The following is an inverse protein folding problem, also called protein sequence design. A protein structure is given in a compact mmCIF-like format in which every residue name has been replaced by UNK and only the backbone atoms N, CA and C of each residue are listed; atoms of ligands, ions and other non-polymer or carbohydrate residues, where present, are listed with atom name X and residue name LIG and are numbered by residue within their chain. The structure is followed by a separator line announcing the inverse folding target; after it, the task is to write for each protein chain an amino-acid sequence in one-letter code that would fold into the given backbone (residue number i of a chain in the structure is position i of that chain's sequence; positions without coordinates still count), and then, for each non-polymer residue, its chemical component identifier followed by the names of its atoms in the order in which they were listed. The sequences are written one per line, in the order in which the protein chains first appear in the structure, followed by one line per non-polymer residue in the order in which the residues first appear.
data_IF_287713508356
#
_entry.id   IF_287713508356
#
_cell.length_a   1.000
_cell.length_b   1.000
_cell.length_c   1.000
_cell.angle_alpha   90.00
_cell.angle_beta   90.00
_cell.angle_gamma   90.00
#
_symmetry.space_group_name_H-M   'P 1'
#
loop_
_entity.id
_entity.type
_entity.pdbx_description
1 polymer ?
#
# COMPACT_ATOMS: atom_id res chain seq x y z
N UNK A 1 -12.15 -56.90 4.08
CA UNK A 1 -12.81 -55.18 3.74
C UNK A 1 -12.16 -54.59 5.36
N UNK A 2 -11.00 -54.26 4.93
CA UNK A 2 -10.01 -53.57 6.05
C UNK A 2 -10.97 -52.10 5.74
N UNK A 3 -11.88 -51.42 6.28
CA UNK A 3 -11.92 -49.88 6.37
C UNK A 3 -10.76 -49.53 7.28
N UNK A 4 -9.69 -48.80 6.20
CA UNK A 4 -8.74 -47.67 7.26
C UNK A 4 -9.32 -46.41 7.08
N UNK A 5 -9.74 -46.08 8.56
CA UNK A 5 -10.35 -44.90 9.20
C UNK A 5 -9.20 -43.87 8.68
N UNK A 6 -9.89 -42.97 7.75
CA UNK A 6 -9.35 -41.80 7.58
C UNK A 6 -9.37 -41.08 8.83
N UNK A 7 -7.69 -40.89 9.00
CA UNK A 7 -7.35 -39.76 10.30
C UNK A 7 -7.62 -38.61 9.99
N UNK A 8 -8.51 -37.88 9.81
CA UNK A 8 -9.11 -36.60 9.87
C UNK A 8 -8.08 -35.57 10.62
N UNK A 9 -6.89 -35.09 10.12
CA UNK A 9 -5.79 -34.19 11.16
C UNK A 9 -6.50 -32.88 11.16
N UNK A 10 -7.39 -32.95 11.77
CA UNK A 10 -7.41 -31.38 12.44
C UNK A 10 -6.54 -30.54 12.49
N UNK A 11 -5.98 -29.68 11.38
CA UNK A 11 -5.11 -28.95 11.34
C UNK A 11 -6.00 -27.41 12.10
N UNK A 12 -6.13 -26.96 12.99
CA UNK A 12 -6.27 -25.75 13.91
C UNK A 12 -6.07 -24.96 13.50
N UNK A 13 -6.43 -24.35 12.11
CA UNK A 13 -5.60 -22.82 11.86
C UNK A 13 -5.54 -21.65 12.64
N UNK A 14 -4.77 -21.28 13.64
CA UNK A 14 -4.91 -20.30 14.64
C UNK A 14 -4.83 -18.79 13.74
N UNK A 15 -6.05 -18.42 13.62
CA UNK A 15 -6.25 -16.98 13.18
C UNK A 15 -6.32 -15.92 14.14
N UNK A 16 -6.41 -14.78 14.05
CA UNK A 16 -5.61 -13.66 14.60
C UNK A 16 -7.78 -13.10 14.80
N UNK A 17 -7.76 -13.27 16.32
CA UNK A 17 -9.13 -12.26 17.35
C UNK A 17 -8.71 -10.94 16.62
N UNK A 18 -9.81 -10.48 16.19
CA UNK A 18 -9.82 -9.45 15.24
C UNK A 18 -11.57 -8.68 15.71
N UNK A 19 -11.59 -6.65 15.48
CA UNK A 19 -12.94 -6.35 15.76
C UNK A 19 -13.02 -5.91 14.66
N UNK A 20 -14.36 -6.22 13.97
CA UNK A 20 -14.99 -5.15 12.75
C UNK A 20 -15.07 -3.83 12.77
N UNK A 21 -14.93 -3.00 11.93
CA UNK A 21 -14.74 -1.47 11.57
C UNK A 21 -16.21 -1.58 10.92
N UNK A 22 -16.76 -0.42 10.82
CA UNK A 22 -17.78 -0.18 10.30
C UNK A 22 -17.40 0.05 8.58
N UNK A 23 -16.69 -0.22 8.82
CA UNK A 23 -16.47 0.07 6.25
C UNK A 23 -16.09 -1.81 5.73
N UNK A 24 -16.43 -2.45 6.72
CA UNK A 24 -16.41 -3.93 6.80
C UNK A 24 -14.58 -4.49 6.44
N UNK A 25 -14.09 -3.77 7.31
CA UNK A 25 -12.93 -4.49 7.55
C UNK A 25 -12.64 -5.04 8.77
N UNK A 26 -11.71 -5.20 9.13
CA UNK A 26 -11.28 -6.00 10.58
C UNK A 26 -9.54 -5.53 11.17
N UNK A 27 -9.60 -5.59 12.60
CA UNK A 27 -8.65 -4.32 13.14
C UNK A 27 -8.29 -5.81 13.95
N UNK A 28 -6.69 -6.15 14.16
CA UNK A 28 -6.04 -6.95 14.69
C UNK A 28 -5.67 -5.68 15.68
N UNK A 29 -5.20 -6.16 17.10
CA UNK A 29 -4.73 -5.58 17.77
C UNK A 29 -3.98 -6.20 18.99
N UNK A 30 -2.58 -6.12 18.84
CA UNK A 30 -1.29 -6.72 19.17
C UNK A 30 -0.44 -6.16 20.38
N UNK A 31 -0.66 -6.52 21.32
CA UNK A 31 -0.43 -5.97 22.25
C UNK A 31 1.20 -6.44 23.22
N UNK A 32 2.01 -6.04 23.74
CA UNK A 32 3.53 -6.38 24.50
C UNK A 32 3.73 -7.22 25.18
N UNK A 33 2.05 -7.74 25.99
CA UNK A 33 1.95 -8.75 26.91
C UNK A 33 1.96 -9.99 26.04
N UNK A 34 1.56 -9.97 24.80
CA UNK A 34 1.39 -11.30 23.88
C UNK A 34 2.46 -10.78 23.25
N UNK A 35 3.68 -11.52 23.49
CA UNK A 35 5.19 -11.58 22.62
C UNK A 35 4.91 -13.02 21.57
N UNK A 36 4.96 -12.24 20.59
CA UNK A 36 5.12 -13.74 19.06
C UNK A 36 6.45 -13.47 18.41
N UNK A 37 6.39 -14.41 18.02
CA UNK A 37 7.84 -14.89 16.83
C UNK A 37 7.48 -14.44 15.72
N UNK A 38 8.41 -13.50 14.67
CA UNK A 38 8.33 -13.79 13.35
C UNK A 38 6.96 -14.85 12.58
N UNK A 39 7.63 -16.05 12.99
CA UNK A 39 6.99 -17.14 12.11
C UNK A 39 5.87 -17.85 12.40
N UNK A 40 5.72 -17.51 13.61
CA UNK A 40 3.90 -17.69 14.01
C UNK A 40 3.36 -16.82 13.77
N UNK A 41 3.86 -15.75 13.84
CA UNK A 41 3.06 -13.83 13.28
C UNK A 41 2.70 -14.11 11.62
N UNK A 42 3.33 -14.60 11.05
CA UNK A 42 3.46 -14.48 9.68
C UNK A 42 2.66 -15.62 9.00
N UNK A 43 2.70 -16.70 10.33
CA UNK A 43 1.68 -17.79 9.26
C UNK A 43 0.24 -17.92 10.35
N UNK A 44 0.03 -17.04 10.89
CA UNK A 44 -1.34 -16.81 11.44
C UNK A 44 -1.97 -15.52 10.28
N UNK A 45 -0.99 -14.68 10.07
CA UNK A 45 -1.31 -13.43 9.30
C UNK A 45 -2.05 -14.35 8.24
N UNK A 46 -1.29 -14.70 7.58
CA UNK A 46 -1.41 -15.72 5.97
C UNK A 46 -3.21 -16.93 5.96
N UNK A 47 -2.62 -17.38 7.18
CA UNK A 47 -4.54 -18.11 7.81
C UNK A 47 -5.42 -16.89 7.90
N UNK A 48 -5.12 -16.09 8.52
CA UNK A 48 -6.03 -14.89 8.68
C UNK A 48 -6.53 -14.04 7.69
N UNK A 49 -5.73 -13.77 6.77
CA UNK A 49 -6.10 -12.65 5.76
C UNK A 49 -7.14 -14.04 4.43
N UNK A 50 -6.59 -15.33 4.28
CA UNK A 50 -7.21 -16.09 3.73
C UNK A 50 -9.20 -16.43 4.01
N UNK A 51 -8.76 -16.48 5.49
CA UNK A 51 -10.03 -16.69 6.14
C UNK A 51 -11.13 -15.17 5.91
N UNK A 52 -10.57 -14.06 6.12
CA UNK A 52 -11.32 -12.48 5.68
C UNK A 52 -11.85 -12.40 4.75
N UNK A 53 -10.81 -12.96 3.76
CA UNK A 53 -10.76 -12.46 1.95
C UNK A 53 -12.46 -13.56 1.75
N UNK A 54 -12.08 -14.79 2.60
CA UNK A 54 -13.78 -15.77 2.32
C UNK A 54 -14.86 -15.06 2.19
N UNK A 55 -14.16 -14.22 3.57
CA UNK A 55 -15.69 -13.14 4.26
C UNK A 55 -15.95 -12.45 3.87
N UNK A 56 -15.36 -12.17 2.52
CA UNK A 56 -15.54 -10.89 2.20
C UNK A 56 -15.21 -9.53 2.69
N UNK A 57 -13.97 -9.11 3.92
CA UNK A 57 -13.49 -8.08 4.65
C UNK A 57 -12.75 -7.42 3.35
N UNK A 58 -13.06 -6.13 3.31
CA UNK A 58 -12.29 -5.13 2.53
C UNK A 58 -10.97 -4.19 3.08
N UNK A 59 -10.59 -5.03 4.34
CA UNK A 59 -9.54 -4.41 4.91
C UNK A 59 -8.77 -5.02 5.93
N UNK A 60 -7.48 -5.12 6.56
CA UNK A 60 -7.04 -5.47 8.13
C UNK A 60 -5.95 -4.38 8.15
N UNK A 61 -6.39 -4.29 9.36
CA UNK A 61 -5.90 -3.37 9.91
C UNK A 61 -4.77 -3.82 11.33
N UNK A 62 -3.58 -3.80 10.98
CA UNK A 62 -2.58 -4.58 12.59
C UNK A 62 -2.18 -3.58 13.41
N UNK A 63 -2.79 -3.18 14.56
CA UNK A 63 -2.17 -2.07 15.11
C UNK A 63 -1.48 -3.58 16.26
N UNK A 64 -0.17 -2.83 15.92
CA UNK A 64 0.83 -3.10 16.40
C UNK A 64 1.75 -2.21 17.50
N UNK A 65 1.94 -2.44 18.77
CA UNK A 65 2.62 -2.30 19.75
C UNK A 65 4.30 -2.06 19.34
N UNK A 66 4.90 -0.63 19.59
CA UNK A 66 6.04 -0.63 19.29
C UNK A 66 7.37 -1.21 19.42
N UNK A 67 7.24 -2.40 20.51
CA UNK A 67 8.31 -3.32 21.17
C UNK A 67 7.95 -4.45 20.22
N UNK A 68 7.23 -4.71 19.29
CA UNK A 68 6.38 -5.74 18.06
C UNK A 68 7.06 -5.17 16.85
N UNK A 69 8.14 -4.25 16.33
CA UNK A 69 8.22 -3.35 15.02
C UNK A 69 8.81 -4.33 14.59
N UNK A 70 9.58 -5.62 14.76
CA UNK A 70 10.26 -6.43 14.49
C UNK A 70 8.75 -7.12 13.33
N UNK A 71 7.94 -7.07 13.78
CA UNK A 71 6.94 -7.82 13.19
C UNK A 71 6.45 -7.27 11.88
N UNK A 72 6.53 -6.12 11.78
CA UNK A 72 5.87 -5.42 10.45
C UNK A 72 6.66 -5.57 9.38
N UNK A 73 7.65 -6.12 9.08
CA UNK A 73 8.63 -6.87 8.17
C UNK A 73 7.53 -8.54 7.64
N UNK A 74 6.99 -9.10 8.74
CA UNK A 74 6.24 -10.31 7.85
C UNK A 74 4.88 -9.75 7.76
N UNK A 75 4.16 -8.42 7.84
CA UNK A 75 3.16 -8.16 7.79
C UNK A 75 2.95 -7.12 6.45
N UNK A 76 4.29 -6.69 6.25
CA UNK A 76 4.32 -6.00 4.80
C UNK A 76 5.69 -6.49 4.29
N UNK A 77 5.26 -7.08 2.94
CA UNK A 77 6.18 -7.56 1.95
C UNK A 77 6.64 -6.33 1.90
N UNK A 78 8.36 -5.99 1.98
CA UNK A 78 9.44 -4.87 1.16
C UNK A 78 8.57 -5.10 -0.20
N UNK A 79 8.10 -3.92 -0.52
CA UNK A 79 7.69 -3.42 -1.51
C UNK A 79 8.40 -2.15 -1.93
N UNK A 80 9.05 -1.76 -3.06
CA UNK A 80 9.28 -0.70 -3.73
C UNK A 80 8.69 0.02 -4.13
N UNK A 81 8.79 1.37 -3.53
CA UNK A 81 7.49 3.00 -3.91
C UNK A 81 7.09 2.71 -5.64
N UNK A 82 8.34 3.07 -6.19
CA UNK A 82 7.93 2.35 -7.74
C UNK A 82 7.30 1.41 -8.36
N UNK A 83 7.32 0.53 -7.38
CA UNK A 83 6.35 -0.84 -7.94
C UNK A 83 4.89 -0.67 -7.32
N UNK A 84 4.93 -0.15 -5.79
CA UNK A 84 3.68 -0.62 -5.47
C UNK A 84 2.71 0.90 -6.56
N UNK A 85 3.35 1.64 -6.37
CA UNK A 85 2.46 2.98 -7.28
C UNK A 85 2.07 2.74 -8.87
N UNK A 86 3.16 1.49 -9.25
CA UNK A 86 2.12 1.19 -10.84
C UNK A 86 1.69 0.05 -10.20
N UNK A 87 1.44 -0.81 -8.89
CA UNK A 87 0.51 -1.93 -8.74
C UNK A 87 -0.67 -1.61 -8.49
N UNK A 88 -1.07 -0.30 -7.22
CA UNK A 88 -2.14 0.11 -7.19
C UNK A 88 -2.95 0.92 -8.67
N UNK A 89 -2.39 1.56 -9.13
CA UNK A 89 -2.87 2.05 -10.31
C UNK A 89 -4.13 1.24 -10.82
N UNK A 90 -3.21 -0.54 -11.28
CA UNK A 90 -3.56 -1.49 -12.02
C UNK A 90 -4.82 -1.92 -10.89
N UNK A 91 -4.44 -2.42 -10.29
CA UNK A 91 -5.41 -2.71 -9.56
C UNK A 91 -7.05 -1.79 -9.01
N UNK A 92 -6.65 -0.67 -9.31
CA UNK A 92 -7.60 0.07 -9.06
C UNK A 92 -8.37 0.50 -10.06
N UNK A 93 -7.91 0.79 -11.35
CA UNK A 93 -8.34 1.05 -12.10
C UNK A 93 -8.36 0.19 -13.80
N UNK A 94 -6.83 -0.75 -13.65
CA UNK A 94 -6.76 -1.55 -14.86
C UNK A 94 -5.66 -1.26 -15.35
N UNK A 95 -5.01 0.28 -15.58
CA UNK A 95 -4.12 0.87 -16.08
C UNK A 95 -2.90 0.31 -16.13
N UNK A 96 -2.25 0.04 -16.98
CA UNK A 96 -0.68 -0.44 -17.03
C UNK A 96 0.18 0.55 -17.29
N UNK A 97 1.00 0.54 -16.29
CA UNK A 97 1.97 1.78 -16.27
C UNK A 97 3.28 1.99 -16.30
N UNK A 98 4.10 2.89 -16.57
CA UNK A 98 5.59 2.36 -15.98
C UNK A 98 5.78 4.31 -15.23
N UNK A 99 6.88 3.41 -14.42
CA UNK A 99 7.41 4.39 -13.64
C UNK A 99 7.87 5.24 -14.24
N UNK A 100 7.98 6.84 -13.61
CA UNK A 100 8.34 8.03 -14.46
C UNK A 100 9.29 8.54 -12.98
N UNK A 101 9.26 9.21 -12.16
CA UNK A 101 9.81 9.60 -11.10
C UNK A 101 8.78 10.12 -10.00
N UNK A 102 9.57 10.15 -8.98
CA UNK A 102 8.90 10.75 -7.89
C UNK A 102 8.94 12.35 -7.78
N UNK A 103 7.82 12.80 -7.93
CA UNK A 103 7.62 14.42 -7.72
C UNK A 103 7.80 14.85 -5.96
N UNK A 104 7.28 13.98 -5.01
CA UNK A 104 7.16 14.93 -4.01
C UNK A 104 7.25 13.96 -2.89
N UNK A 105 7.12 14.44 -1.35
CA UNK A 105 6.40 13.29 -0.74
C UNK A 105 6.58 14.04 0.40
N UNK A 106 5.62 13.46 1.16
CA UNK A 106 4.93 14.16 2.81
C UNK A 106 5.44 13.44 3.47
N UNK A 107 5.65 13.99 4.50
CA UNK A 107 5.52 13.26 6.25
C UNK A 107 4.37 14.20 7.27
N UNK A 108 3.71 13.68 7.70
CA UNK A 108 2.64 13.62 9.19
C UNK A 108 2.69 13.21 10.57
N UNK A 109 2.29 13.94 11.05
CA UNK A 109 2.18 13.23 12.81
C UNK A 109 1.32 13.30 13.01
N UNK A 110 1.24 12.52 14.05
CA UNK A 110 -0.62 12.08 14.18
C UNK A 110 -1.44 11.77 13.23
N UNK A 111 -1.35 10.85 12.63
CA UNK A 111 -2.32 10.36 11.66
C UNK A 111 -3.21 9.56 11.94
N UNK A 112 -3.70 8.50 10.92
CA UNK A 112 -4.62 7.32 11.56
C UNK A 112 -3.94 6.64 12.72
N UNK A 113 -4.03 6.29 13.87
CA UNK A 113 -3.76 5.92 14.78
C UNK A 113 -2.52 6.53 16.03
N UNK A 114 -2.40 7.87 15.30
CA UNK A 114 -1.35 8.55 16.06
C UNK A 114 0.19 8.39 15.89
N UNK A 115 0.22 7.54 14.62
CA UNK A 115 1.39 7.31 13.92
C UNK A 115 1.85 8.43 12.82
N UNK A 116 2.95 8.43 12.83
CA UNK A 116 3.40 9.41 11.47
C UNK A 116 3.72 8.52 10.04
N UNK A 117 3.13 9.20 9.30
CA UNK A 117 2.28 8.68 7.71
C UNK A 117 3.75 9.26 6.79
N UNK A 118 3.98 8.56 5.76
CA UNK A 118 4.72 9.23 4.95
C UNK A 118 3.82 8.92 3.77
N UNK A 119 3.83 9.88 2.46
CA UNK A 119 2.95 9.96 1.37
C UNK A 119 3.80 10.07 -0.07
N UNK A 120 3.99 9.27 -0.85
CA UNK A 120 4.87 9.65 -2.02
C UNK A 120 4.10 9.93 -3.24
N UNK A 121 4.18 10.99 -4.33
CA UNK A 121 3.60 11.37 -5.09
C UNK A 121 3.96 11.04 -6.02
N UNK A 122 3.91 10.09 -6.90
CA UNK A 122 4.64 9.97 -8.54
C UNK A 122 3.97 9.64 -9.80
N UNK A 123 4.84 10.22 -10.38
CA UNK A 123 4.40 10.14 -11.57
C UNK A 123 4.73 8.96 -12.59
N UNK A 124 3.05 8.33 -13.25
CA UNK A 124 3.77 7.38 -14.13
C UNK A 124 2.85 8.13 -15.77
N UNK A 125 3.24 6.82 -16.57
CA UNK A 125 3.27 6.89 -17.73
C UNK A 125 2.29 5.53 -18.35
N UNK A 126 1.12 5.82 -18.66
CA UNK A 126 0.11 4.59 -19.00
C UNK A 126 0.58 4.14 -20.28
N UNK A 127 0.56 3.25 -20.45
CA UNK A 127 0.79 1.96 -21.29
C UNK A 127 -0.55 1.60 -22.62
N UNK A 128 -1.88 2.09 -21.44
CA UNK A 128 -3.39 2.01 -22.33
C UNK A 128 -4.51 3.16 -21.70
N UNK A 129 -5.27 2.95 -21.91
CA UNK A 129 -6.02 4.31 -21.73
C UNK A 129 -7.83 3.44 -21.15
N UNK A 130 -8.03 2.23 -21.21
CA UNK A 130 -9.24 2.04 -21.10
C UNK A 130 -9.41 1.47 -19.92
N UNK A 131 -10.38 2.10 -18.67
CA UNK A 131 -10.31 2.05 -17.38
C UNK A 131 -11.31 1.20 -17.23
N UNK A 132 -10.97 -0.02 -16.54
CA UNK A 132 -11.41 -1.43 -15.60
C UNK A 132 -11.60 -1.17 -14.03
N UNK A 133 -12.51 -0.29 -13.77
CA UNK A 133 -12.70 -0.13 -12.19
C UNK A 133 -13.07 -1.05 -11.28
N UNK A 134 -12.36 -0.98 -10.26
CA UNK A 134 -12.38 -2.37 -9.09
C UNK A 134 -13.54 -1.55 -8.03
N UNK A 135 -14.54 -1.93 -8.21
CA UNK A 135 -15.73 -1.79 -8.08
C UNK A 135 -15.69 -2.28 -6.24
N UNK A 136 -15.12 -2.95 -5.66
CA UNK A 136 -15.11 -3.11 -4.59
C UNK A 136 -14.38 -2.04 -3.27
N UNK A 137 -12.79 -1.00 -3.67
CA UNK A 137 -12.19 -0.37 -3.57
C UNK A 137 -13.04 0.83 -3.86
N UNK A 138 -12.66 1.31 -5.07
CA UNK A 138 -13.51 2.86 -5.52
C UNK A 138 -14.67 3.32 -5.89
N UNK A 139 -14.78 4.16 -6.20
CA UNK A 139 -16.42 5.07 -6.32
C UNK A 139 -16.18 5.00 -7.68
N UNK A 140 -15.55 6.34 -8.52
CA UNK A 140 -15.61 6.47 -9.76
C UNK A 140 -13.80 6.31 -10.42
N UNK A 141 -13.77 6.45 -11.91
CA UNK A 141 -12.32 6.49 -11.94
C UNK A 141 -12.59 6.84 -13.87
N UNK A 142 -12.10 8.11 -13.81
CA UNK A 142 -12.09 9.01 -15.37
C UNK A 142 -10.36 9.77 -15.42
N UNK A 143 -10.23 10.12 -16.84
CA UNK A 143 -9.61 10.47 -17.15
C UNK A 143 -9.64 12.27 -16.98
N UNK A 144 -9.49 13.16 -16.37
CA UNK A 144 -9.39 14.31 -16.54
C UNK A 144 -8.22 15.35 -17.08
N UNK A 145 -8.59 16.37 -17.19
CA UNK A 145 -7.48 17.46 -17.49
C UNK A 145 -7.21 18.04 -16.45
N UNK A 146 -5.55 18.39 -16.52
CA UNK A 146 -4.90 18.47 -15.08
C UNK A 146 -5.77 20.04 -14.50
N UNK A 147 -5.93 20.75 -15.48
CA UNK A 147 -6.25 21.94 -14.97
C UNK A 147 -7.66 21.93 -14.26
N UNK A 148 -8.80 21.15 -15.37
CA UNK A 148 -10.17 20.75 -14.15
C UNK A 148 -9.56 20.30 -12.42
N UNK A 149 -8.88 19.63 -12.30
CA UNK A 149 -8.34 18.73 -11.41
C UNK A 149 -7.92 19.34 -10.78
N UNK A 150 -6.91 20.75 -11.19
CA UNK A 150 -6.72 21.76 -10.09
C UNK A 150 -7.44 22.85 -9.36
N UNK A 151 -8.64 22.87 -10.34
CA UNK A 151 -9.67 24.08 -10.37
C UNK A 151 -10.47 22.98 -9.38
N UNK A 152 -10.69 22.00 -8.92
CA UNK A 152 -11.66 21.66 -8.02
C UNK A 152 -11.69 22.62 -6.99
N UNK A 153 -12.75 22.54 -6.40
CA UNK A 153 -13.34 23.54 -5.10
C UNK A 153 -12.50 22.78 -3.97
N UNK A 154 -12.94 21.30 -3.86
CA UNK A 154 -11.92 20.17 -2.91
C UNK A 154 -10.66 20.49 -3.02
N UNK A 155 -10.27 20.70 -4.41
CA UNK A 155 -8.67 20.31 -3.96
C UNK A 155 -8.15 22.28 -3.58
N UNK A 156 -8.73 23.26 -3.57
CA UNK A 156 -8.89 24.47 -3.39
C UNK A 156 -8.99 24.95 -1.72
N UNK A 157 -9.37 23.71 -1.18
CA UNK A 157 -9.34 23.80 0.20
C UNK A 157 -8.37 23.60 1.27
N UNK A 158 -7.87 22.86 0.23
CA UNK A 158 -6.29 22.80 1.40
C UNK A 158 -5.22 22.98 1.13
N UNK A 159 -4.20 23.82 1.63
CA UNK A 159 -3.29 23.76 1.01
C UNK A 159 -1.94 23.09 0.70
N UNK A 160 -1.93 21.88 1.36
CA UNK A 160 -1.18 20.84 0.69
C UNK A 160 -1.92 20.57 -0.67
N UNK A 161 -3.01 20.17 -0.71
CA UNK A 161 -3.41 19.79 -2.23
C UNK A 161 -3.35 20.73 -3.10
N UNK A 162 -3.63 21.99 -2.94
CA UNK A 162 -3.09 23.25 -3.72
C UNK A 162 -1.57 22.78 -4.31
N UNK A 163 -0.47 23.37 -3.19
CA UNK A 163 0.96 22.24 -3.64
C UNK A 163 1.20 21.48 -4.04
N UNK A 164 0.57 20.26 -3.94
CA UNK A 164 0.76 18.75 -4.96
C UNK A 164 -0.19 18.78 -6.50
N UNK A 165 -1.12 19.84 -6.75
CA UNK A 165 -1.79 20.05 -7.96
C UNK A 165 -0.71 21.13 -8.53
N UNK A 166 -0.26 21.91 -7.80
CA UNK A 166 0.79 22.98 -8.58
C UNK A 166 2.13 22.02 -9.24
N UNK A 167 2.28 21.21 -8.24
CA UNK A 167 3.65 20.41 -8.95
C UNK A 167 3.12 19.43 -9.82
N UNK A 168 1.99 18.75 -9.86
CA UNK A 168 1.69 18.25 -10.99
C UNK A 168 1.58 18.64 -12.45
N UNK A 169 0.46 20.15 -11.95
CA UNK A 169 0.73 20.72 -13.16
C UNK A 169 2.04 21.24 -13.61
N UNK A 170 2.98 21.87 -13.19
CA UNK A 170 4.43 22.30 -13.33
C UNK A 170 5.05 21.10 -13.74
N UNK A 171 5.07 19.67 -13.29
CA UNK A 171 5.45 18.44 -13.80
C UNK A 171 4.79 18.91 -15.57
N UNK A 172 3.50 18.15 -15.72
CA UNK A 172 3.04 17.91 -16.97
C UNK A 172 4.22 19.63 -18.29
N UNK A 173 3.72 20.72 -17.20
CA UNK A 173 4.55 21.57 -18.39
C UNK A 173 5.64 21.34 -18.73
N UNK A 174 6.75 20.53 -18.15
CA UNK A 174 8.31 20.19 -18.16
C UNK A 174 8.81 21.60 -17.30
N UNK A 175 8.05 21.69 -16.28
CA UNK A 175 8.96 22.80 -15.26
C UNK A 175 9.45 22.10 -14.21
N UNK A 176 9.06 21.03 -13.90
CA UNK A 176 9.24 20.35 -13.13
C UNK A 176 9.85 18.82 -13.11
N UNK A 177 11.04 18.99 -12.28
CA UNK A 177 12.07 17.82 -12.40
C UNK A 177 11.75 16.95 -10.91
N UNK A 178 11.33 15.65 -10.93
CA UNK A 178 11.20 14.82 -9.78
C UNK A 178 12.47 13.82 -9.80
N UNK A 179 11.94 12.75 -9.22
CA UNK A 179 13.73 11.97 -8.96
C UNK A 179 13.00 10.90 -9.43
N UNK A 180 14.47 10.33 -10.45
CA UNK A 180 14.09 9.00 -11.06
C UNK A 180 14.58 8.15 -10.50
N UNK A 181 14.00 6.84 -10.70
CA UNK A 181 14.04 5.68 -9.70
C UNK A 181 15.85 4.90 -10.67
N UNK A 182 16.56 4.92 -9.13
CA UNK A 182 18.28 4.05 -10.32
C UNK A 182 18.37 3.02 -9.63
N UNK A 183 18.16 1.81 -9.98
CA UNK A 183 18.44 0.47 -9.46
C UNK A 183 19.98 0.56 -9.22
N UNK A 184 20.04 0.27 -7.89
CA UNK A 184 21.82 0.00 -7.67
C UNK A 184 22.18 -1.19 -6.81
N UNK A 185 22.80 -1.90 -6.48
CA UNK A 185 23.32 -3.07 -4.92
C UNK A 185 24.21 -1.87 -4.31
N UNK A 186 23.83 -2.27 -2.91
CA UNK A 186 24.35 -1.91 -2.06
C UNK A 186 26.08 -2.54 -2.44
N UNK A 187 26.92 -2.53 -1.81
CA UNK A 187 28.56 -2.25 -1.29
C UNK A 187 28.50 -3.58 -0.89
N UNK A 188 27.90 -3.53 0.35
CA UNK A 188 28.57 -5.49 1.50
C UNK A 188 28.06 -6.58 0.69
N UNK A 189 26.50 -6.65 0.49
CA UNK A 189 25.58 -7.16 0.16
C UNK A 189 25.27 -7.71 -1.44
N UNK A 190 26.07 -7.03 -2.30
CA UNK A 190 24.77 -7.27 -3.21
C UNK A 190 23.65 -7.09 -3.60
N UNK A 191 22.73 -6.75 -2.78
CA UNK A 191 21.55 -6.43 -2.63
C UNK A 191 20.98 -5.49 -3.37
N UNK A 192 19.75 -5.67 -4.40
CA UNK A 192 19.34 -4.96 -5.27
C UNK A 192 18.55 -3.42 -4.31
N UNK A 193 18.97 -2.18 -4.52
CA UNK A 193 18.19 -1.20 -4.22
C UNK A 193 17.74 0.15 -4.95
N UNK A 194 16.75 0.83 -4.78
CA UNK A 194 16.33 1.90 -5.91
C UNK A 194 16.83 3.20 -5.35
N UNK A 195 17.93 3.42 -5.53
CA UNK A 195 17.91 5.79 -5.32
C UNK A 195 17.46 6.14 -6.05
N UNK A 196 16.28 7.05 -5.45
CA UNK A 196 16.00 7.97 -6.03
C UNK A 196 16.61 9.56 -6.23
N UNK A 197 16.67 9.93 -7.13
CA UNK A 197 17.82 11.13 -7.42
C UNK A 197 17.61 12.31 -8.18
N UNK A 198 17.59 13.34 -8.68
CA UNK A 198 17.49 14.02 -9.73
C UNK A 198 18.95 13.28 -11.10
N UNK A 199 18.31 13.38 -11.50
CA UNK A 199 19.68 13.23 -12.81
C UNK A 199 21.37 13.90 -12.53
N UNK A 200 21.80 13.54 -12.63
CA UNK A 200 23.06 13.98 -12.29
C UNK A 200 24.11 14.28 -13.36
#
# INVERSE_FOLDING_TARGET
MDSFEEVSIDIKMEIFEAIEDNYGGVIVNMKKEEPMDFLKFHTMLKASISHWRLKGKKGVWIKLSIELAHLVNAAVKGEDICMAAVREVKEETGIETEFVELLAFRQSHKSFFGKSDLFFICMLKPLNFTINKQEAEIEEAKWMPMEEYASQSKVNQSELSKMIANICVAKKEEQYNGFSALLTTTGHSAKKCYLYSNNI
#
